data_IF_294784902919
#
_entry.id   IF_294784902919
#
_cell.length_a   1.000
_cell.length_b   1.000
_cell.length_c   1.000
_cell.angle_alpha   90.00
_cell.angle_beta   90.00
_cell.angle_gamma   90.00
#
_symmetry.space_group_name_H-M   'P 1'
#
loop_
_entity.id
_entity.type
_entity.pdbx_description
1 polymer ?
#
# COMPACT_ATOMS: atom_id res chain seq x y z
N UNK A 1 25.54 -75.34 8.83
CA UNK A 1 25.56 -74.65 10.41
C UNK A 1 26.09 -73.31 10.33
N UNK A 2 25.92 -72.30 9.70
CA UNK A 2 26.26 -70.95 9.76
C UNK A 2 25.93 -70.06 10.87
N UNK A 3 26.43 -69.63 11.92
CA UNK A 3 26.57 -68.93 13.42
C UNK A 3 26.15 -67.67 13.08
N UNK A 4 25.24 -67.28 13.55
CA UNK A 4 24.52 -65.63 12.89
C UNK A 4 25.60 -64.68 13.21
N UNK A 5 26.36 -63.64 13.10
CA UNK A 5 27.03 -62.40 13.73
C UNK A 5 25.83 -61.69 14.27
N UNK A 6 25.74 -61.63 15.48
CA UNK A 6 24.90 -60.19 16.07
C UNK A 6 25.83 -59.05 16.17
N UNK A 7 25.36 -58.19 15.57
CA UNK A 7 25.61 -56.28 15.35
C UNK A 7 25.40 -56.19 17.01
N UNK A 8 26.12 -55.95 18.03
CA UNK A 8 25.60 -55.20 19.43
C UNK A 8 25.98 -53.60 18.63
N UNK A 9 24.87 -52.78 18.80
CA UNK A 9 25.04 -51.48 18.56
C UNK A 9 25.90 -50.75 19.73
N UNK A 10 27.00 -49.72 19.44
CA UNK A 10 27.84 -49.29 20.50
C UNK A 10 27.27 -48.20 21.20
N UNK A 11 27.67 -48.95 22.23
CA UNK A 11 27.10 -48.11 23.37
C UNK A 11 27.95 -46.45 23.62
N UNK A 12 26.75 -45.22 23.57
CA UNK A 12 27.66 -43.82 23.91
C UNK A 12 28.07 -44.03 25.26
N UNK A 13 29.65 -43.48 25.25
CA UNK A 13 30.26 -43.40 26.03
C UNK A 13 29.89 -42.22 26.64
N UNK A 14 30.33 -41.76 28.29
CA UNK A 14 30.05 -40.75 29.00
C UNK A 14 30.54 -39.62 28.33
N UNK A 15 31.93 -39.52 27.52
CA UNK A 15 32.16 -38.40 27.48
C UNK A 15 31.45 -37.88 25.87
N UNK A 16 30.39 -39.31 25.29
CA UNK A 16 29.99 -38.77 23.76
C UNK A 16 28.16 -38.04 24.70
N UNK A 17 28.35 -38.51 25.65
CA UNK A 17 26.76 -37.99 26.00
C UNK A 17 26.89 -36.87 26.70
N UNK A 18 28.10 -36.19 27.01
CA UNK A 18 28.70 -34.70 27.82
C UNK A 18 28.72 -33.65 26.61
N UNK A 19 29.50 -34.10 25.44
CA UNK A 19 29.33 -33.88 23.88
C UNK A 19 28.11 -33.41 23.75
N UNK A 20 27.18 -34.10 23.24
CA UNK A 20 25.72 -34.06 23.20
C UNK A 20 24.89 -33.01 23.74
N UNK A 21 25.14 -33.20 25.37
CA UNK A 21 24.17 -32.46 25.82
C UNK A 21 24.67 -30.97 26.44
N UNK A 22 26.20 -31.37 25.90
CA UNK A 22 26.70 -29.37 25.80
C UNK A 22 26.46 -28.37 24.06
N UNK A 23 26.63 -29.76 23.28
CA UNK A 23 25.69 -29.04 22.04
C UNK A 23 24.46 -28.91 21.72
N UNK A 24 23.77 -29.79 22.91
CA UNK A 24 21.91 -29.39 22.11
C UNK A 24 21.89 -27.93 23.76
N UNK A 25 22.98 -27.98 24.57
CA UNK A 25 22.71 -26.86 25.51
C UNK A 25 23.43 -25.28 25.02
N UNK A 26 24.28 -25.53 23.77
CA UNK A 26 24.91 -24.27 23.33
C UNK A 26 24.29 -23.85 21.95
N UNK A 27 23.26 -24.89 21.26
CA UNK A 27 22.82 -24.37 19.91
C UNK A 27 21.33 -24.04 20.15
N UNK A 28 20.15 -23.39 21.51
CA UNK A 28 19.52 -22.59 21.47
C UNK A 28 20.28 -21.04 21.86
N UNK A 29 21.74 -21.43 22.56
CA UNK A 29 22.44 -20.47 23.04
C UNK A 29 22.87 -19.23 21.56
N UNK A 30 23.19 -20.13 20.50
CA UNK A 30 23.64 -19.48 19.33
C UNK A 30 22.70 -18.83 18.44
N UNK A 31 21.29 -19.86 18.46
CA UNK A 31 19.83 -19.19 18.30
C UNK A 31 19.65 -17.77 18.58
N UNK A 32 19.88 -17.66 19.95
CA UNK A 32 19.27 -16.56 20.83
C UNK A 32 19.71 -15.16 20.11
N UNK A 33 20.41 -14.60 19.85
CA UNK A 33 20.82 -13.27 19.09
C UNK A 33 20.24 -13.35 17.74
N UNK A 34 19.89 -14.72 16.89
CA UNK A 34 19.20 -14.44 15.51
C UNK A 34 17.14 -14.24 15.97
N UNK A 35 16.76 -15.00 17.02
CA UNK A 35 15.66 -15.17 17.67
C UNK A 35 15.47 -13.64 17.99
N UNK A 36 16.29 -13.22 18.83
CA UNK A 36 16.31 -11.96 19.22
C UNK A 36 16.74 -10.76 18.12
N UNK A 37 17.43 -10.81 16.88
CA UNK A 37 17.07 -9.46 15.97
C UNK A 37 15.89 -9.62 15.05
N UNK A 38 15.49 -10.90 14.89
CA UNK A 38 13.94 -11.27 14.51
C UNK A 38 12.77 -10.57 14.76
N UNK A 39 13.10 -10.76 16.00
CA UNK A 39 11.40 -10.46 16.79
C UNK A 39 11.79 -8.70 17.30
N UNK A 40 12.95 -8.26 17.64
CA UNK A 40 13.09 -7.14 18.23
C UNK A 40 13.50 -5.67 17.14
N UNK A 41 14.20 -6.10 16.02
CA UNK A 41 14.19 -5.50 15.10
C UNK A 41 13.05 -5.35 14.00
N UNK A 42 12.89 -3.99 13.42
CA UNK A 42 12.05 -3.67 12.38
C UNK A 42 12.08 -4.68 11.01
N UNK A 43 13.82 -4.18 11.28
CA UNK A 43 14.73 -5.41 9.84
C UNK A 43 14.53 -6.88 9.77
N UNK A 44 14.45 -7.24 11.03
CA UNK A 44 14.40 -8.89 11.41
C UNK A 44 13.26 -9.25 11.32
N UNK A 45 12.37 -8.35 12.02
CA UNK A 45 10.91 -8.51 11.70
C UNK A 45 10.15 -8.75 9.80
N UNK A 46 11.01 -8.13 9.28
CA UNK A 46 10.70 -7.66 7.98
C UNK A 46 11.51 -9.51 7.11
N UNK A 47 12.51 -9.87 7.36
CA UNK A 47 13.49 -10.74 6.73
C UNK A 47 12.50 -12.27 7.47
N UNK A 48 12.36 -12.16 8.91
CA UNK A 48 11.58 -13.21 9.15
C UNK A 48 9.88 -13.14 8.59
N UNK A 49 9.08 -12.53 8.38
CA UNK A 49 7.90 -12.05 7.81
C UNK A 49 8.21 -12.66 6.02
N UNK A 50 9.09 -12.35 5.38
CA UNK A 50 9.82 -12.94 3.60
C UNK A 50 9.53 -14.04 3.97
N UNK A 51 10.29 -15.11 4.87
CA UNK A 51 10.03 -16.04 4.99
C UNK A 51 9.24 -17.20 5.30
N UNK A 52 8.64 -16.43 6.57
CA UNK A 52 6.92 -17.07 6.99
C UNK A 52 5.93 -16.91 5.31
N UNK A 53 5.75 -15.54 4.89
CA UNK A 53 5.58 -15.72 3.77
C UNK A 53 5.54 -16.58 2.70
N UNK A 54 6.71 -16.83 2.42
CA UNK A 54 7.48 -18.00 1.53
C UNK A 54 6.83 -19.38 1.90
N UNK A 55 6.74 -19.79 2.79
CA UNK A 55 6.47 -20.72 3.26
C UNK A 55 4.94 -21.12 3.48
N UNK A 56 4.48 -19.91 4.58
CA UNK A 56 2.96 -20.10 4.49
C UNK A 56 2.02 -19.01 4.49
N UNK A 57 1.75 -18.58 3.38
CA UNK A 57 1.06 -17.07 2.48
C UNK A 57 0.11 -17.12 3.28
N UNK A 58 -0.84 -15.84 3.49
CA UNK A 58 -1.87 -15.70 4.06
C UNK A 58 -2.79 -15.74 3.55
N UNK A 59 -3.61 -16.29 3.76
CA UNK A 59 -5.29 -17.12 3.11
C UNK A 59 -6.28 -16.13 3.54
N UNK A 60 -7.20 -15.70 2.31
CA UNK A 60 -8.38 -15.31 2.58
C UNK A 60 -9.35 -15.14 3.68
N UNK A 61 -9.17 -14.90 5.37
CA UNK A 61 -10.39 -15.19 6.00
C UNK A 61 -12.21 -15.84 5.41
N UNK A 62 -12.32 -16.76 6.02
CA UNK A 62 -14.14 -17.26 5.45
C UNK A 62 -14.83 -16.14 6.64
N UNK A 63 -15.55 -15.79 5.76
CA UNK A 63 -16.66 -14.82 6.96
C UNK A 63 -17.35 -15.81 7.00
N UNK A 64 -17.99 -15.70 8.23
CA UNK A 64 -19.04 -16.35 8.99
C UNK A 64 -20.35 -15.97 8.11
N UNK A 65 -21.71 -16.77 7.81
CA UNK A 65 -22.85 -16.62 7.60
C UNK A 65 -23.49 -15.36 7.82
N UNK A 66 -23.29 -15.11 9.08
CA UNK A 66 -23.80 -13.52 9.33
C UNK A 66 -23.02 -12.15 9.01
N UNK A 67 -21.42 -12.47 8.85
CA UNK A 67 -20.54 -11.83 8.26
C UNK A 67 -21.23 -11.38 6.83
N UNK A 68 -21.17 -12.39 6.22
CA UNK A 68 -21.68 -12.41 4.99
C UNK A 68 -22.98 -11.44 4.42
N UNK A 69 -23.74 -11.97 5.23
CA UNK A 69 -25.15 -11.44 4.75
C UNK A 69 -25.11 -10.11 5.26
N UNK A 70 -24.63 -9.62 6.40
CA UNK A 70 -24.46 -7.92 6.57
C UNK A 70 -23.95 -7.22 6.12
N UNK A 71 -22.17 -8.25 5.52
CA UNK A 71 -21.80 -7.80 4.05
C UNK A 71 -22.79 -7.13 2.90
N UNK A 72 -23.73 -8.26 2.65
CA UNK A 72 -24.44 -8.42 1.39
C UNK A 72 -25.41 -6.88 1.77
N UNK A 73 -25.81 -6.90 2.66
CA UNK A 73 -26.90 -6.25 2.92
C UNK A 73 -26.64 -4.49 2.99
N UNK A 74 -24.96 -4.35 3.19
CA UNK A 74 -24.52 -2.98 3.74
C UNK A 74 -23.66 -2.86 2.03
N UNK A 75 -23.64 -3.55 1.35
CA UNK A 75 -23.56 -3.10 -0.24
C UNK A 75 -24.08 -1.77 -0.75
N UNK A 76 -22.78 -1.15 -0.60
CA UNK A 76 -23.22 0.29 -1.37
C UNK A 76 -23.69 0.25 -2.36
N UNK A 77 -24.81 1.25 -3.52
CA UNK A 77 -25.06 1.61 -5.00
C UNK A 77 -24.71 2.75 -4.77
N UNK A 78 -23.23 2.80 -6.16
CA UNK A 78 -23.38 3.75 -6.80
C UNK A 78 -22.79 3.43 -8.34
N UNK A 79 -22.71 4.10 -9.47
CA UNK A 79 -22.41 4.11 -10.86
C UNK A 79 -21.63 4.85 -11.05
N UNK A 80 -20.87 4.96 -12.02
CA UNK A 80 -19.88 6.14 -12.69
C UNK A 80 -19.22 6.72 -11.34
N UNK A 81 -18.94 6.37 -10.63
CA UNK A 81 -17.91 6.67 -9.06
C UNK A 81 -16.79 5.68 -9.10
N UNK A 82 -15.97 5.98 -7.96
CA UNK A 82 -15.27 5.00 -7.86
C UNK A 82 -14.32 5.27 -5.73
N UNK A 83 -14.82 4.88 -4.64
CA UNK A 83 -14.05 4.75 -3.73
C UNK A 83 -12.98 4.70 -3.94
N UNK A 84 -11.63 5.33 -3.35
CA UNK A 84 -10.87 5.18 -3.51
C UNK A 84 -9.89 4.86 -2.14
N UNK A 85 -9.18 3.90 -1.94
CA UNK A 85 -8.86 3.35 -0.21
C UNK A 85 -7.27 3.55 -0.81
N UNK A 86 -6.64 4.14 0.27
CA UNK A 86 -5.18 4.03 0.66
C UNK A 86 -4.49 3.35 1.76
N UNK A 87 -3.82 2.78 1.51
CA UNK A 87 -2.78 1.59 2.37
C UNK A 87 -1.25 2.43 2.16
N UNK A 88 -0.69 1.77 3.17
CA UNK A 88 0.75 1.69 3.17
C UNK A 88 1.17 0.37 3.33
N UNK A 89 1.91 -0.10 4.92
CA UNK A 89 2.40 -1.48 5.54
C UNK A 89 1.17 -2.60 5.41
N UNK A 90 1.66 -3.51 4.98
CA UNK A 90 0.78 -4.68 5.48
C UNK A 90 2.25 -5.30 6.19
N UNK A 91 1.43 -5.73 7.58
CA UNK A 91 3.00 -6.42 8.14
C UNK A 91 2.14 -6.82 9.60
N UNK A 92 3.13 -7.76 9.96
CA UNK A 92 3.30 -8.06 11.78
C UNK A 92 3.55 -7.11 12.78
N UNK A 93 3.61 -5.94 12.57
CA UNK A 93 3.53 -4.78 13.33
C UNK A 93 2.30 -4.67 13.95
N UNK A 94 2.06 -4.55 15.45
CA UNK A 94 0.78 -4.69 16.41
C UNK A 94 -0.16 -3.87 15.50
N UNK A 95 -1.47 -4.29 15.34
CA UNK A 95 -2.53 -3.06 15.31
C UNK A 95 -2.67 -2.35 15.91
N UNK A 96 -2.16 -1.83 16.30
CA UNK A 96 -2.22 -0.62 17.91
C UNK A 96 -2.29 0.85 17.02
N UNK A 97 -2.50 1.72 17.95
CA UNK A 97 -2.50 3.27 17.60
C UNK A 97 -1.69 3.71 16.94
N UNK A 98 -1.86 4.63 16.01
CA UNK A 98 -0.67 5.22 15.05
C UNK A 98 0.29 4.95 13.44
N UNK A 99 0.14 3.86 13.15
CA UNK A 99 0.63 3.76 12.13
C UNK A 99 0.11 3.31 10.52
N UNK A 100 0.25 3.72 9.72
CA UNK A 100 0.28 3.49 8.43
C UNK A 100 0.49 1.89 7.68
N UNK A 101 -0.06 1.06 8.99
CA UNK A 101 0.46 -0.69 8.91
C UNK A 101 -0.75 -1.09 8.95
N UNK A 102 -1.15 -2.09 8.73
CA UNK A 102 -2.67 -3.15 9.17
C UNK A 102 -1.83 -4.58 8.87
N UNK A 103 -2.37 -5.14 10.00
CA UNK A 103 -1.79 -7.03 9.75
C UNK A 103 -2.78 -7.41 8.59
N UNK A 104 -2.04 -8.19 7.76
CA UNK A 104 -2.34 -9.75 6.69
C UNK A 104 -3.94 -9.95 7.32
N UNK A 105 -4.15 -10.36 8.60
CA UNK A 105 -5.18 -10.77 8.61
C UNK A 105 -6.67 -9.60 8.38
N UNK A 106 -6.26 -8.39 8.73
CA UNK A 106 -6.99 -7.42 8.84
C UNK A 106 -7.49 -7.18 7.23
N UNK A 107 -6.55 -6.97 6.22
CA UNK A 107 -6.69 -7.06 5.14
C UNK A 107 -7.00 -8.13 4.44
N UNK A 108 -7.10 -8.90 4.42
CA UNK A 108 -7.88 -10.52 4.13
C UNK A 108 -9.29 -9.94 4.40
N UNK A 109 -9.27 -9.60 5.91
CA UNK A 109 -11.43 -9.32 6.15
C UNK A 109 -11.82 -8.32 5.29
N UNK A 110 -10.70 -6.94 5.28
CA UNK A 110 -11.39 -6.11 4.06
C UNK A 110 -11.82 -6.54 2.44
N UNK A 111 -10.81 -7.49 1.88
CA UNK A 111 -10.96 -8.02 1.10
C UNK A 111 -12.30 -8.71 0.64
N UNK A 112 -12.87 -9.88 2.06
CA UNK A 112 -13.84 -11.06 1.64
C UNK A 112 -14.63 -10.32 2.35
N UNK A 113 -14.89 -9.31 2.91
CA UNK A 113 -15.78 -8.31 3.11
C UNK A 113 -16.86 -7.24 2.21
N UNK A 114 -15.22 -6.61 1.35
CA UNK A 114 -15.67 -6.18 0.06
C UNK A 114 -16.45 -6.78 -1.23
N UNK A 115 -15.85 -8.13 -1.23
CA UNK A 115 -16.09 -9.27 -1.59
C UNK A 115 -18.03 -10.04 -1.76
N UNK A 116 -17.64 -9.83 -0.64
CA UNK A 116 -18.99 -10.33 -0.53
C UNK A 116 -20.53 -9.31 -0.52
N UNK A 117 -19.82 -7.44 -0.25
CA UNK A 117 -20.54 -6.61 -0.68
C UNK A 117 -20.72 -5.95 -2.14
N UNK A 118 -20.25 -6.92 -3.19
CA UNK A 118 -20.29 -6.83 -4.65
C UNK A 118 -19.45 -6.03 -4.77
N UNK A 119 -18.24 -5.69 -4.54
CA UNK A 119 -17.66 -4.45 -4.81
C UNK A 119 -16.82 -5.05 -6.03
N UNK A 120 -16.51 -4.36 -7.03
CA UNK A 120 -15.49 -4.12 -8.14
C UNK A 120 -14.41 -3.46 -7.99
N UNK A 121 -12.95 -4.31 -7.68
CA UNK A 121 -11.82 -3.71 -7.71
C UNK A 121 -11.51 -2.91 -9.39
N UNK A 122 -11.34 -2.04 -8.78
CA UNK A 122 -10.35 -0.96 -10.39
C UNK A 122 -9.00 -0.96 -9.62
N UNK A 123 -7.72 -0.14 -10.97
CA UNK A 123 -7.00 0.43 -10.84
C UNK A 123 -7.01 1.65 -10.99
N UNK A 124 -5.74 2.50 -10.78
CA UNK A 124 -5.82 4.09 -11.11
C UNK A 124 -5.66 4.65 -12.77
N UNK A 125 -4.80 3.45 -13.34
CA UNK A 125 -5.17 3.63 -14.88
C UNK A 125 -6.73 4.01 -15.46
N UNK A 126 -7.14 2.61 -15.05
CA UNK A 126 -8.61 2.22 -15.21
C UNK A 126 -9.74 3.35 -15.04
N UNK A 127 -9.65 4.24 -13.40
CA UNK A 127 -10.06 5.60 -13.35
C UNK A 127 -9.59 6.52 -14.06
N UNK A 128 -8.38 6.67 -14.71
CA UNK A 128 -7.61 7.24 -14.87
C UNK A 128 -8.44 7.82 -16.91
N UNK A 129 -8.39 6.39 -17.27
CA UNK A 129 -9.25 6.04 -18.29
C UNK A 129 -10.57 6.54 -18.40
N UNK A 130 -11.22 6.08 -17.16
CA UNK A 130 -12.84 6.71 -16.84
C UNK A 130 -13.12 7.81 -16.91
N UNK A 131 -12.06 8.38 -16.09
CA UNK A 131 -12.55 10.56 -15.83
C UNK A 131 -11.97 11.24 -17.48
N UNK A 132 -11.45 10.16 -18.19
CA UNK A 132 -11.17 11.45 -19.41
C UNK A 132 -11.66 10.92 -20.59
N UNK A 133 -12.52 9.96 -20.60
CA UNK A 133 -13.59 9.96 -21.94
C UNK A 133 -13.45 8.31 -22.33
N UNK A 134 -12.69 7.53 -21.84
CA UNK A 134 -12.70 6.51 -22.12
C UNK A 134 -13.99 5.08 -21.31
N UNK A 135 -13.89 3.91 -21.10
CA UNK A 135 -14.90 3.13 -20.43
C UNK A 135 -15.23 3.65 -19.33
N UNK A 136 -16.68 2.94 -19.07
CA UNK A 136 -17.31 3.66 -17.60
C UNK A 136 -16.63 2.62 -16.67
N UNK A 137 -16.22 3.14 -15.33
CA UNK A 137 -16.23 2.49 -14.15
C UNK A 137 -17.90 1.26 -13.81
N UNK A 138 -17.22 0.10 -13.39
CA UNK A 138 -17.99 -1.09 -13.08
C UNK A 138 -18.89 -0.25 -12.12
N UNK A 139 -20.07 -0.66 -11.76
CA UNK A 139 -21.04 -0.49 -10.50
C UNK A 139 -20.19 -0.52 -9.06
N UNK A 140 -20.18 -0.03 -7.84
CA UNK A 140 -19.60 -0.52 -6.68
C UNK A 140 -18.16 -0.15 -7.01
N UNK A 141 -17.67 0.43 -7.71
CA UNK A 141 -16.05 0.61 -8.27
C UNK A 141 -15.46 0.75 -6.92
N UNK A 142 -14.28 0.26 -6.44
CA UNK A 142 -13.56 0.69 -5.54
C UNK A 142 -11.80 0.10 -6.05
N UNK A 143 -11.06 1.59 -5.82
CA UNK A 143 -9.43 1.40 -6.11
C UNK A 143 -9.17 1.35 -4.91
N UNK A 144 -8.07 0.05 -4.87
CA UNK A 144 -7.55 -0.54 -3.64
C UNK A 144 -5.97 0.12 -4.08
N UNK A 145 -5.73 1.12 -3.21
CA UNK A 145 -4.33 1.58 -3.93
C UNK A 145 -2.92 2.09 -2.27
N UNK A 146 -2.28 1.49 -2.71
CA UNK A 146 -0.58 1.21 -1.93
C UNK A 146 0.15 2.20 -2.26
N UNK A 147 0.54 2.96 -1.00
CA UNK A 147 2.18 4.14 -1.38
C UNK A 147 3.37 3.67 -0.59
N UNK A 148 4.49 4.11 -1.37
CA UNK A 148 5.43 3.84 -1.14
C UNK A 148 5.97 2.89 -1.82
N UNK A 149 5.69 2.05 -2.25
CA UNK A 149 6.55 0.73 -3.18
C UNK A 149 7.16 -0.26 -1.84
N UNK A 150 6.64 -0.29 -0.64
CA UNK A 150 6.86 -0.98 -0.04
C UNK A 150 7.11 -2.54 -0.20
N UNK A 151 7.71 -2.73 0.55
CA UNK A 151 8.11 -4.81 0.16
C UNK A 151 7.34 -5.16 0.81
N UNK A 152 6.73 -5.06 2.01
CA UNK A 152 5.72 -5.71 2.91
C UNK A 152 4.45 -5.83 2.10
N UNK A 153 4.05 -4.56 1.73
CA UNK A 153 2.57 -4.40 1.74
C UNK A 153 2.05 -5.60 0.38
N UNK A 154 2.81 -5.43 -0.81
CA UNK A 154 2.79 -6.58 -1.76
C UNK A 154 2.92 -7.84 -1.54
N UNK A 155 4.15 -8.26 -0.99
CA UNK A 155 4.23 -9.30 -0.45
C UNK A 155 3.14 -10.43 0.34
N UNK A 156 2.39 -9.11 1.19
CA UNK A 156 1.46 -10.03 1.91
C UNK A 156 -0.02 -9.68 1.25
N UNK A 157 -0.09 -8.71 0.35
CA UNK A 157 -1.48 -7.98 -0.30
C UNK A 157 -1.74 -9.58 -1.04
N UNK A 158 -0.52 -9.74 -2.28
CA UNK A 158 -0.54 -10.00 -3.52
C UNK A 158 -1.28 -11.53 -3.42
N UNK A 159 -0.94 -12.59 -2.26
CA UNK A 159 -1.32 -13.83 -2.35
C UNK A 159 -3.11 -14.02 -2.35
N UNK A 160 -3.60 -12.48 -1.04
CA UNK A 160 -4.65 -12.46 -0.89
C UNK A 160 -5.66 -12.03 -1.74
N UNK A 161 -5.27 -10.65 -2.39
CA UNK A 161 -5.89 -10.14 -4.25
C UNK A 161 -5.92 -11.09 -5.12
N UNK A 162 -5.07 -12.37 -5.04
CA UNK A 162 -5.32 -13.51 -5.82
C UNK A 162 -6.45 -14.35 -5.59
N UNK A 163 -6.35 -14.24 -4.34
CA UNK A 163 -7.59 -15.90 -3.46
C UNK A 163 -8.64 -14.94 -3.58
N UNK A 164 -9.27 -13.38 -3.54
CA UNK A 164 -10.15 -12.47 -3.87
C UNK A 164 -10.51 -12.13 -5.14
N UNK A 165 -9.68 -12.58 -5.99
CA UNK A 165 -9.72 -12.51 -7.67
C UNK A 165 -9.84 -10.41 -7.87
N UNK A 166 -8.93 -10.11 -7.28
CA UNK A 166 -8.91 -8.62 -7.20
C UNK A 166 -7.69 -7.75 -7.37
N UNK A 167 -7.71 -6.66 -7.95
CA UNK A 167 -6.94 -6.11 -8.46
C UNK A 167 -6.60 -4.57 -7.31
N UNK A 168 -5.17 -4.35 -7.58
CA UNK A 168 -4.77 -3.21 -7.01
C UNK A 168 -3.81 -1.94 -7.33
N UNK A 169 -3.66 -1.00 -6.96
CA UNK A 169 -2.51 -0.01 -7.04
C UNK A 169 -1.50 -0.08 -6.53
N UNK A 170 -0.23 -0.01 -6.69
CA UNK A 170 0.90 0.60 -6.09
C UNK A 170 1.42 1.96 -6.90
N UNK A 171 1.87 2.65 -6.04
CA UNK A 171 2.36 4.10 -6.09
C UNK A 171 3.88 4.22 -5.91
N UNK A 172 4.44 3.85 -6.35
CA UNK A 172 6.16 3.82 -6.62
C UNK A 172 7.07 4.58 -6.20
N UNK A 173 7.79 5.01 -5.42
CA UNK A 173 8.75 6.01 -5.64
C UNK A 173 10.32 5.32 -5.90
N UNK A 174 10.06 5.60 -7.01
CA UNK A 174 11.59 4.59 -8.05
C UNK A 174 12.52 5.31 -7.75
N UNK A 175 13.22 6.16 -7.36
CA UNK A 175 14.45 5.91 -6.80
C UNK A 175 14.88 4.78 -5.50
N UNK A 176 13.61 4.93 -4.43
CA UNK A 176 12.98 3.66 -3.40
C UNK A 176 13.43 2.47 -4.02
N UNK A 177 12.99 2.51 -5.05
CA UNK A 177 12.90 0.68 -5.64
C UNK A 177 14.29 0.40 -6.59
N UNK A 178 14.82 1.57 -6.99
CA UNK A 178 16.66 1.69 -7.64
C UNK A 178 17.38 1.28 -6.39
N UNK A 179 17.29 1.62 -4.89
CA UNK A 179 17.96 1.52 -4.02
C UNK A 179 17.46 0.97 -2.58
N UNK A 180 16.40 -0.11 -2.96
CA UNK A 180 15.46 -0.44 -2.12
C UNK A 180 15.62 -1.02 -0.34
N UNK A 181 16.79 -1.18 0.07
CA UNK A 181 17.64 -1.63 1.17
C UNK A 181 16.62 -2.50 1.91
N UNK A 182 16.56 -2.52 2.64
CA UNK A 182 15.56 -4.11 2.63
C UNK A 182 13.50 -3.48 3.29
N UNK A 183 13.22 -2.07 3.09
CA UNK A 183 11.92 -1.42 3.71
C UNK A 183 10.97 -1.99 1.86
N UNK A 184 12.04 -1.28 1.06
CA UNK A 184 10.90 -1.22 -0.24
C UNK A 184 11.19 -2.37 -1.23
N UNK A 185 10.47 -2.52 -2.24
CA UNK A 185 10.65 -3.50 -2.73
C UNK A 185 11.57 -3.03 -3.83
N UNK A 186 12.21 -3.91 -4.71
CA UNK A 186 13.34 -3.30 -5.76
C UNK A 186 12.68 -3.90 -7.31
N UNK A 187 12.77 -3.04 -8.48
CA UNK A 187 11.96 -3.21 -9.53
C UNK A 187 12.49 -4.91 -10.06
N UNK A 188 13.18 -5.50 -9.56
CA UNK A 188 12.93 -7.07 -9.92
C UNK A 188 11.67 -7.77 -9.19
N UNK A 189 10.94 -6.94 -8.18
CA UNK A 189 10.14 -7.68 -7.27
C UNK A 189 8.95 -7.22 -7.73
N UNK A 190 8.85 -5.88 -8.10
CA UNK A 190 7.49 -4.89 -8.59
C UNK A 190 7.03 -5.54 -10.25
N UNK A 191 8.46 -5.83 -11.48
CA UNK A 191 7.87 -6.11 -12.12
C UNK A 191 7.31 -7.70 -11.78
N UNK A 192 7.75 -8.62 -10.86
CA UNK A 192 7.14 -9.56 -10.71
C UNK A 192 5.78 -10.10 -10.70
N UNK A 193 5.06 -8.73 -9.53
CA UNK A 193 3.94 -8.30 -9.25
C UNK A 193 3.20 -7.87 -10.45
N UNK A 194 3.50 -6.94 -11.13
CA UNK A 194 3.46 -6.64 -11.99
C UNK A 194 2.82 -7.59 -13.51
N UNK A 195 3.57 -8.18 -13.65
CA UNK A 195 3.38 -9.66 -14.98
C UNK A 195 2.30 -10.30 -13.96
N UNK A 196 1.86 -10.65 -12.88
CA UNK A 196 0.93 -11.17 -11.85
C UNK A 196 -0.53 -10.78 -13.02
N UNK A 197 -0.42 -9.53 -13.63
CA UNK A 197 -2.11 -8.92 -13.87
C UNK A 197 -2.77 -8.67 -13.05
N UNK A 198 -2.67 -8.26 -11.52
CA UNK A 198 -3.22 -7.46 -10.30
C UNK A 198 -2.71 -6.63 -9.90
N UNK A 199 -1.51 -6.32 -10.23
CA UNK A 199 -1.05 -4.82 -9.90
C UNK A 199 -0.69 -3.60 -11.02
N UNK A 200 -1.40 -2.33 -10.77
CA UNK A 200 -1.15 -1.35 -11.84
C UNK A 200 0.03 -0.55 -10.54
N UNK A 201 1.29 -0.14 -11.56
CA UNK A 201 2.45 0.79 -10.94
C UNK A 201 1.88 2.09 -11.76
N UNK A 202 2.11 2.60 -10.48
CA UNK A 202 2.05 4.43 -10.79
C UNK A 202 2.94 4.85 -9.99
N UNK A 203 2.96 6.38 -10.07
CA UNK A 203 4.19 7.39 -9.84
C UNK A 203 4.20 7.90 -8.36
N UNK A 204 5.23 7.56 -7.53
CA UNK A 204 5.01 8.56 -6.12
C UNK A 204 6.21 9.31 -6.21
N UNK A 205 6.52 9.87 -6.86
CA UNK A 205 7.71 10.83 -6.98
C UNK A 205 9.23 10.13 -7.33
N UNK A 206 10.46 10.60 -7.46
CA UNK A 206 12.03 9.71 -7.74
C UNK A 206 12.40 9.96 -6.37
N UNK A 207 12.24 11.21 -6.21
CA UNK A 207 13.28 11.34 -4.66
C UNK A 207 12.62 12.55 -4.12
N UNK A 208 11.66 12.56 -4.09
CA UNK A 208 10.32 14.09 -3.46
C UNK A 208 9.82 13.55 -2.59
N UNK A 209 9.73 12.41 -1.91
CA UNK A 209 9.21 11.49 -0.95
C UNK A 209 9.70 11.66 0.30
N UNK A 210 10.55 13.03 0.68
CA UNK A 210 10.86 13.26 1.55
C UNK A 210 10.83 14.49 2.47
N UNK A 211 10.81 14.88 3.34
CA UNK A 211 11.61 16.48 3.85
C UNK A 211 12.45 17.05 3.34
N UNK A 212 12.88 18.15 3.70
CA UNK A 212 13.71 18.55 3.54
C UNK A 212 14.23 20.16 4.12
N UNK A 213 15.03 20.47 4.41
CA UNK A 213 15.14 22.23 4.93
C UNK A 213 14.53 23.02 3.80
N UNK A 214 13.98 23.93 4.02
CA UNK A 214 12.60 24.88 3.50
C UNK A 214 12.85 26.48 3.70
N UNK A 215 13.31 27.21 2.73
CA UNK A 215 13.33 28.56 2.33
C UNK A 215 11.80 29.50 3.66
N UNK A 216 12.16 30.00 4.99
CA UNK A 216 11.58 30.36 5.92
C UNK A 216 10.47 29.66 6.83
N UNK A 217 10.65 28.26 6.31
CA UNK A 217 9.51 27.55 7.15
C UNK A 217 10.35 26.47 7.88
N UNK A 218 11.54 26.20 8.33
CA UNK A 218 12.27 24.28 8.69
C UNK A 218 11.88 23.59 7.75
N UNK A 219 11.86 22.33 8.36
CA UNK A 219 11.46 21.51 7.80
C UNK A 219 10.26 20.67 6.74
N UNK A 220 9.91 20.90 5.56
CA UNK A 220 8.78 20.96 4.53
C UNK A 220 9.22 19.65 3.97
N UNK A 221 7.88 19.33 3.23
CA UNK A 221 7.90 18.38 2.32
C UNK A 221 8.67 18.63 0.21
N UNK A 222 9.53 18.35 0.43
CA UNK A 222 10.45 18.30 -0.72
C UNK A 222 10.14 18.51 -1.92
N UNK A 223 8.85 17.92 -2.10
CA UNK A 223 8.08 18.03 -3.63
C UNK A 223 7.48 20.20 -4.03
N UNK A 224 6.66 20.28 -2.51
CA UNK A 224 6.02 21.25 -2.10
C UNK A 224 6.52 22.53 -1.96
N UNK A 225 7.77 22.63 -1.59
CA UNK A 225 8.83 23.42 -0.87
C UNK A 225 9.93 24.00 -1.81
N UNK A 226 10.23 25.44 -1.81
CA UNK A 226 11.50 25.76 -2.46
C UNK A 226 12.62 25.10 -1.02
N UNK A 227 13.66 24.62 -1.57
CA UNK A 227 15.01 24.71 -0.31
C UNK A 227 15.27 26.31 0.03
N UNK A 228 16.38 26.43 0.71
CA UNK A 228 17.05 27.50 0.99
C UNK A 228 17.81 28.27 -0.50
N UNK A 229 17.23 29.61 -0.95
CA UNK A 229 17.72 30.15 -1.63
C UNK A 229 17.38 29.71 -3.25
N UNK A 230 16.48 28.58 -3.03
CA UNK A 230 15.78 28.29 -4.84
C UNK A 230 15.10 29.17 -5.14
N UNK A 231 15.20 29.60 -6.37
CA UNK A 231 14.35 30.29 -7.21
C UNK A 231 13.10 29.67 -7.77
N UNK A 232 11.47 30.44 -7.91
CA UNK A 232 10.37 29.48 -8.67
C UNK A 232 10.82 28.86 -9.99
N UNK A 233 11.52 28.91 -10.85
CA UNK A 233 11.94 28.38 -11.45
C UNK A 233 13.05 27.18 -11.90
N UNK A 234 13.88 27.28 -10.68
CA UNK A 234 15.23 26.45 -10.33
C UNK A 234 13.93 25.37 -9.73
N UNK A 235 13.08 25.56 -9.16
CA UNK A 235 11.96 24.85 -7.75
C UNK A 235 10.85 23.62 -8.76
N UNK A 236 10.48 24.90 -10.01
CA UNK A 236 9.64 24.26 -11.63
C UNK A 236 10.58 22.91 -11.70
N UNK A 237 11.50 23.32 -12.47
CA UNK A 237 12.71 22.46 -12.89
C UNK A 237 12.99 21.40 -12.22
N UNK A 238 13.56 21.40 -11.00
CA UNK A 238 13.34 20.35 -9.99
C UNK A 238 11.88 19.32 -9.90
N UNK A 239 11.20 19.93 -9.54
CA UNK A 239 10.20 19.23 -9.86
C UNK A 239 9.58 18.25 -10.85
N UNK A 240 9.63 18.80 -12.24
CA UNK A 240 9.40 18.84 -13.50
C UNK A 240 10.74 17.58 -13.75
N UNK A 241 11.93 17.48 -13.28
CA UNK A 241 12.98 16.47 -13.29
C UNK A 241 12.76 14.95 -12.50
N UNK A 242 12.03 15.53 -11.38
CA UNK A 242 11.66 14.40 -10.04
C UNK A 242 10.67 13.47 -10.84
N UNK A 243 9.37 14.29 -11.26
CA UNK A 243 8.13 13.50 -12.04
C UNK A 243 8.80 13.00 -13.17
N UNK A 244 9.95 13.49 -14.21
CA UNK A 244 9.86 12.51 -15.29
C UNK A 244 11.25 11.14 -15.36
N UNK A 245 11.58 12.01 -14.12
CA UNK A 245 12.59 10.56 -13.63
C UNK A 245 12.08 9.75 -13.13
N UNK A 246 11.29 9.13 -12.49
CA UNK A 246 9.93 8.80 -11.83
C UNK A 246 9.11 8.17 -12.99
N UNK A 247 8.55 8.80 -13.81
CA UNK A 247 7.71 8.21 -15.37
C UNK A 247 8.90 7.48 -16.07
N UNK A 248 9.71 7.65 -16.23
CA UNK A 248 10.75 7.10 -17.24
C UNK A 248 11.39 5.42 -16.47
N UNK A 249 11.40 5.54 -15.39
CA UNK A 249 11.94 4.41 -14.38
C UNK A 249 11.07 3.56 -14.52
N UNK A 250 9.53 4.21 -14.00
CA UNK A 250 8.44 3.17 -14.51
C UNK A 250 8.06 2.64 -15.66
N UNK A 251 8.09 2.98 -16.64
CA UNK A 251 8.31 2.73 -18.64
C UNK A 251 9.39 1.98 -18.13
N UNK A 252 10.67 2.11 -18.10
CA UNK A 252 11.49 1.04 -18.34
C UNK A 252 11.19 0.08 -17.95
N UNK A 253 11.15 -0.40 -16.72
CA UNK A 253 10.80 -1.33 -15.98
C UNK A 253 9.03 -2.20 -16.05
N UNK A 254 8.32 -1.55 -16.64
CA UNK A 254 6.99 -1.91 -16.53
C UNK A 254 6.79 -1.72 -18.01
N UNK A 255 7.16 -1.23 -19.03
CA UNK A 255 6.70 -1.02 -20.50
C UNK A 255 5.81 0.51 -20.43
N UNK A 256 5.32 0.73 -19.80
CA UNK A 256 3.98 2.06 -19.70
C UNK A 256 4.46 2.66 -18.97
N UNK A 257 4.54 3.99 -19.37
CA UNK A 257 4.25 5.17 -18.47
C UNK A 257 2.90 5.07 -17.72
N UNK A 258 3.55 5.39 -16.45
CA UNK A 258 2.47 6.22 -15.01
C UNK A 258 1.11 6.80 -15.95
N UNK A 259 0.31 6.65 -15.34
CA UNK A 259 -0.69 8.35 -15.71
C UNK A 259 -1.76 8.96 -14.50
N UNK A 260 -1.29 7.51 -13.36
CA UNK A 260 -1.86 8.19 -12.21
C UNK A 260 -0.87 8.84 -11.20
N UNK A 261 -0.57 9.35 -10.16
CA UNK A 261 0.00 9.96 -8.94
C UNK A 261 -0.43 10.54 -7.96
N UNK A 262 0.13 9.48 -6.81
CA UNK A 262 -0.14 10.06 -5.26
C UNK A 262 0.81 11.00 -5.12
N UNK A 263 0.25 11.95 -4.28
CA UNK A 263 1.13 13.01 -3.79
C UNK A 263 1.58 12.98 -2.29
N UNK A 264 3.47 13.04 -2.31
CA UNK A 264 3.68 12.24 -0.99
C UNK A 264 3.08 13.12 -0.22
N UNK A 265 3.11 12.42 1.35
CA UNK A 265 1.77 12.89 2.65
C UNK A 265 0.16 13.61 2.28
N UNK A 266 0.04 13.62 1.01
CA UNK A 266 -1.18 13.72 0.65
C UNK A 266 -1.15 15.26 0.15
N UNK A 267 -0.06 15.81 0.06
CA UNK A 267 0.55 17.03 -0.30
C UNK A 267 0.78 17.84 -1.91
N UNK A 268 -0.36 18.84 -1.75
CA UNK A 268 -0.48 18.60 -3.42
C UNK A 268 -0.43 20.30 -3.31
N UNK A 269 0.33 21.40 -2.49
CA UNK A 269 0.95 22.52 -2.42
C UNK A 269 -0.04 23.53 -1.64
N UNK A 270 -1.07 23.34 -1.66
CA UNK A 270 -2.61 24.09 -1.26
C UNK A 270 -1.68 24.66 0.63
N UNK A 271 -0.85 23.32 1.47
CA UNK A 271 -0.70 23.16 2.53
C UNK A 271 0.77 22.58 2.73
N UNK A 272 1.70 22.77 3.90
CA UNK A 272 3.10 22.23 3.63
C UNK A 272 3.77 23.07 2.41
N UNK A 273 3.51 24.08 2.71
CA UNK A 273 4.69 24.68 1.46
C UNK A 273 4.88 26.05 2.04
N UNK A 274 5.69 26.59 1.25
CA UNK A 274 6.45 28.33 1.60
C UNK A 274 6.27 29.16 0.41
N UNK A 275 5.52 29.10 0.04
CA UNK A 275 5.43 30.30 -1.53
C UNK A 275 3.96 29.89 -2.43
N UNK A 276 2.58 31.01 -2.63
CA UNK A 276 1.37 30.34 -2.68
C UNK A 276 1.85 30.22 -4.00
N UNK A 277 2.94 30.34 -5.16
CA UNK A 277 2.82 29.83 -6.62
C UNK A 277 3.06 28.54 -6.78
N UNK A 278 4.05 27.53 -5.72
CA UNK A 278 3.68 26.07 -5.68
C UNK A 278 2.70 24.99 -5.76
N UNK A 279 1.33 25.80 -5.24
CA UNK A 279 0.20 24.92 -5.88
C UNK A 279 -0.29 24.90 -7.41
N UNK A 280 0.03 25.90 -7.92
CA UNK A 280 0.04 26.21 -9.48
C UNK A 280 1.26 25.24 -10.39
N UNK A 281 2.60 25.47 -9.84
CA UNK A 281 4.03 25.38 -10.38
C UNK A 281 3.56 23.16 -10.27
N UNK A 282 3.21 23.16 -9.41
CA UNK A 282 2.60 21.48 -9.05
C UNK A 282 1.82 20.85 -9.97
N UNK A 283 0.55 21.86 -9.62
CA UNK A 283 -0.33 21.18 -10.42
C UNK A 283 -0.10 21.24 -12.50
N UNK A 284 0.80 21.84 -12.59
CA UNK A 284 0.85 21.92 -13.84
C UNK A 284 2.13 21.06 -14.19
N UNK A 285 3.02 20.83 -13.85
CA UNK A 285 4.15 19.60 -13.64
C UNK A 285 3.28 18.52 -13.45
N UNK A 286 2.76 17.96 -12.60
CA UNK A 286 2.24 16.78 -12.03
C UNK A 286 0.74 16.53 -13.35
N UNK A 287 0.14 17.62 -14.18
CA UNK A 287 -0.51 17.07 -15.38
C UNK A 287 0.05 17.12 -16.43
N UNK A 288 1.39 17.16 -16.85
CA UNK A 288 1.98 16.98 -17.63
C UNK A 288 1.85 15.72 -17.58
N UNK A 289 2.57 15.31 -16.75
CA UNK A 289 2.94 13.93 -16.71
C UNK A 289 1.91 12.84 -16.23
N UNK A 290 0.49 13.09 -15.84
CA UNK A 290 -0.24 12.04 -15.21
C UNK A 290 -1.81 12.85 -15.77
N UNK A 291 -2.64 11.77 -15.85
CA UNK A 291 -3.75 11.79 -16.05
C UNK A 291 -4.87 12.48 -14.77
N UNK A 292 -4.35 12.03 -13.88
CA UNK A 292 -5.40 12.27 -12.46
C UNK A 292 -4.08 12.05 -11.56
N UNK A 293 -4.75 12.42 -10.41
CA UNK A 293 -3.33 12.71 -9.14
C UNK A 293 -4.34 12.26 -7.87
N UNK A 294 -3.88 12.18 -6.79
CA UNK A 294 -4.49 11.75 -6.02
C UNK A 294 -3.89 12.29 -4.49
N UNK A 295 -4.31 13.17 -3.89
CA UNK A 295 -4.20 13.18 -2.20
C UNK A 295 -4.63 12.56 -1.00
N UNK A 296 -4.18 12.39 0.16
CA UNK A 296 -5.06 11.38 1.22
C UNK A 296 -6.05 12.46 1.70
N UNK A 297 -6.95 11.85 2.09
CA UNK A 297 -7.88 12.42 3.30
C UNK A 297 -7.83 12.54 4.41
N UNK A 298 -8.04 13.77 5.61
CA UNK A 298 -7.64 14.36 6.69
C UNK A 298 -8.49 13.29 7.53
N UNK A 299 -9.40 12.41 7.02
CA UNK A 299 -10.61 11.61 7.70
C UNK A 299 -12.15 12.26 7.68
N UNK A 300 -11.95 13.34 7.64
CA UNK A 300 -12.98 14.53 7.81
C UNK A 300 -14.32 14.07 6.93
N UNK A 301 -13.82 13.95 5.48
CA UNK A 301 -14.41 13.22 4.51
C UNK A 301 -14.55 11.63 3.87
N UNK A 302 -15.27 11.32 3.43
CA UNK A 302 -15.58 10.04 2.78
C UNK A 302 -15.99 10.24 1.51
N UNK A 303 -15.23 10.84 0.34
CA UNK A 303 -16.02 11.21 -1.05
C UNK A 303 -15.42 9.74 -2.22
N UNK A 304 -16.71 10.14 -2.51
CA UNK A 304 -16.63 8.92 -3.96
C UNK A 304 -16.12 10.02 -4.86
N UNK A 305 -14.95 9.66 -5.88
CA UNK A 305 -14.90 10.23 -7.12
C UNK A 305 -15.51 10.08 -8.06
N UNK A 306 -15.78 11.20 -8.38
CA UNK A 306 -16.51 11.46 -10.13
C UNK A 306 -15.68 12.02 -11.09
N UNK A 307 -16.18 11.74 -12.59
CA UNK A 307 -15.20 12.68 -13.48
C UNK A 307 -15.77 14.14 -13.40
N UNK A 308 -16.12 14.47 -12.77
CA UNK A 308 -16.72 15.71 -12.85
C UNK A 308 -15.52 17.03 -11.80
N UNK A 309 -14.77 15.91 -11.03
CA UNK A 309 -14.27 16.29 -9.62
C UNK A 309 -12.70 16.89 -10.65
N UNK A 310 -11.93 17.63 -9.56
CA UNK A 310 -10.56 17.73 -10.09
C UNK A 310 -9.59 16.82 -10.23
N UNK A 311 -9.79 16.18 -11.42
CA UNK A 311 -9.19 15.04 -11.64
C UNK A 311 -7.17 14.74 -11.25
N UNK A 312 -6.92 16.23 -10.49
CA UNK A 312 -5.46 16.53 -9.92
C UNK A 312 -5.93 16.12 -8.95
N UNK A 313 -6.67 16.47 -7.97
CA UNK A 313 -6.65 16.62 -6.77
C UNK A 313 -7.64 15.54 -5.57
N UNK A 314 -7.67 14.21 -6.39
CA UNK A 314 -8.56 12.87 -6.03
C UNK A 314 -8.45 12.70 -4.75
N UNK A 315 -9.24 12.58 -4.05
CA UNK A 315 -8.99 12.43 -2.50
C UNK A 315 -9.63 10.70 -2.49
N UNK A 316 -8.28 10.36 -1.38
CA UNK A 316 -8.65 9.02 -1.23
C UNK A 316 -8.57 8.80 0.30
N UNK A 317 -9.63 7.66 0.80
CA UNK A 317 -9.76 7.51 2.48
C UNK A 317 -8.48 6.87 2.60
N UNK A 318 -7.49 7.46 3.50
CA UNK A 318 -6.67 6.67 4.15
C UNK A 318 -7.14 5.36 5.37
N UNK A 319 -6.88 4.27 4.98
CA UNK A 319 -7.79 3.36 5.75
C UNK A 319 -7.03 3.00 7.17
N UNK A 320 -7.69 3.09 8.07
CA UNK A 320 -7.32 2.92 9.37
C UNK A 320 -7.36 1.37 9.68
N UNK A 321 -7.34 0.58 10.91
CA UNK A 321 -7.46 -0.75 10.97
C UNK A 321 -9.21 -0.83 11.92
N UNK A 322 -9.48 -0.40 10.87
CA UNK A 322 -11.16 -0.73 10.83
C UNK A 322 -11.58 -2.18 10.47
N UNK A 323 -12.64 -2.80 11.22
CA UNK A 323 -13.25 -3.96 10.68
C UNK A 323 -13.47 -4.10 9.34
N UNK A 324 -13.51 -5.32 8.68
CA UNK A 324 -14.08 -5.08 7.24
C UNK A 324 -15.50 -4.46 6.64
N UNK A 325 -16.25 -5.13 7.88
CA UNK A 325 -17.38 -4.15 8.17
C UNK A 325 -17.81 -2.77 8.26
N UNK A 326 -17.12 -2.43 8.77
CA UNK A 326 -16.91 -0.97 9.58
C UNK A 326 -16.40 -0.20 8.12
N UNK A 327 -14.99 -0.45 7.63
CA UNK A 327 -15.03 -0.08 6.11
C UNK A 327 -15.88 0.13 4.75
N UNK A 328 -16.49 -0.77 5.05
CA UNK A 328 -18.10 -1.63 3.76
C UNK A 328 -19.14 -0.32 4.56
N UNK A 329 -19.35 0.35 5.74
CA UNK A 329 -20.31 0.67 6.24
C UNK A 329 -19.64 2.39 6.01
N UNK A 330 -18.42 3.08 5.85
CA UNK A 330 -17.64 3.82 5.23
C UNK A 330 -18.06 4.22 4.22
N UNK A 331 -18.07 3.19 3.32
CA UNK A 331 -18.29 3.01 1.66
C UNK A 331 -19.65 3.71 1.43
N UNK A 332 -20.46 2.94 2.19
CA UNK A 332 -22.23 2.92 1.79
C UNK A 332 -22.59 4.23 1.96
N UNK A 333 -21.74 4.80 3.40
CA UNK A 333 -22.06 6.35 3.66
C UNK A 333 -21.79 7.61 2.39
N UNK A 334 -20.30 6.97 2.37
CA UNK A 334 -20.09 8.18 0.82
C UNK A 334 -21.07 7.48 -0.30
N UNK A 335 -21.69 7.15 -0.73
CA UNK A 335 -22.51 6.56 -1.66
C UNK A 335 -23.90 7.15 -1.63
N UNK A 336 -24.06 7.38 -0.24
CA UNK A 336 -25.05 8.44 -0.07
C UNK A 336 -25.37 9.82 1.14
N UNK A 337 -24.36 10.63 0.10
CA UNK A 337 -24.47 12.04 1.18
C UNK A 337 -25.77 12.51 1.47
N UNK A 338 -26.76 12.23 0.46
CA UNK A 338 -28.47 13.23 0.67
C UNK A 338 -28.70 12.50 2.35
N UNK A 339 -28.32 11.59 3.08
CA UNK A 339 -28.80 10.99 3.81
C UNK A 339 -28.12 11.28 5.19
N UNK A 340 -27.10 11.81 5.24
CA UNK A 340 -26.35 12.24 5.99
C UNK A 340 -26.63 13.55 6.71
N UNK A 341 -27.79 14.50 6.45
CA UNK A 341 -28.48 15.10 7.32
C UNK A 341 -30.05 14.52 8.30
N UNK A 342 -29.15 14.19 9.42
CA UNK A 342 -29.96 14.33 10.65
C UNK A 342 -29.60 12.98 11.56
N UNK A 343 -28.63 13.04 12.32
CA UNK A 343 -28.69 12.18 13.02
C UNK A 343 -27.46 10.91 13.13
N UNK A 344 -26.18 11.48 12.45
CA UNK A 344 -25.35 10.99 12.86
C UNK A 344 -24.57 10.10 13.51
N UNK A 345 -25.04 8.73 14.00
CA UNK A 345 -24.38 8.16 15.38
C UNK A 345 -23.17 8.38 15.88
N UNK A 346 -22.74 8.55 17.06
CA UNK A 346 -21.20 8.75 17.76
C UNK A 346 -20.31 7.64 16.77
N UNK A 347 -19.28 7.95 16.87
CA UNK A 347 -18.13 6.82 16.59
C UNK A 347 -18.07 5.65 17.75
N UNK A 348 -18.94 6.38 18.73
CA UNK A 348 -18.71 5.29 20.19
C UNK A 348 -20.25 4.17 19.76
N UNK A 349 -21.09 4.33 18.96
CA UNK A 349 -21.67 3.66 18.66
C UNK A 349 -21.63 3.09 17.56
N UNK A 350 -20.64 3.07 16.99
CA UNK A 350 -20.42 2.08 15.70
C UNK A 350 -19.05 0.71 16.00
N UNK A 351 -18.98 1.01 17.36
CA UNK A 351 -18.10 0.16 18.40
C UNK A 351 -19.39 -1.01 18.30
N UNK A 352 -18.78 -2.23 17.78
CA UNK A 352 -19.50 -3.64 18.47
C UNK A 352 -18.90 -3.58 19.56
N UNK A 353 -19.95 -4.19 20.72
CA UNK A 353 -19.14 -4.95 21.85
C UNK A 353 -17.99 -5.48 21.97
N UNK A 354 -16.95 -5.23 22.49
CA UNK A 354 -15.86 -6.00 22.31
C UNK A 354 -16.25 -7.71 22.79
N UNK A 355 -15.77 -8.24 21.94
CA UNK A 355 -15.65 -10.07 22.20
C UNK A 355 -14.49 -10.51 23.16
N UNK A 356 -15.30 -10.19 24.31
CA UNK A 356 -15.16 -10.44 25.91
C UNK A 356 -13.98 -11.54 26.01
N UNK A 357 -12.79 -11.76 26.01
CA UNK A 357 -11.62 -12.59 26.34
C UNK A 357 -12.35 -14.12 27.26
N UNK A 358 -12.13 -15.16 26.52
CA UNK A 358 -12.78 -15.90 27.25
C UNK A 358 -12.30 -16.13 28.63
N UNK A 359 -12.81 -16.54 29.57
CA UNK A 359 -12.52 -16.19 30.86
C UNK A 359 -10.82 -17.63 31.22
N UNK A 360 -10.18 -16.92 32.15
CA UNK A 360 -9.11 -17.49 32.38
C UNK A 360 -9.61 -19.28 32.85
N UNK A 361 -8.92 -20.45 33.00
CA UNK A 361 -9.20 -21.40 33.63
C UNK A 361 -9.41 -21.26 35.17
N UNK A 362 -10.16 -21.50 35.61
CA UNK A 362 -10.35 -21.49 37.15
C UNK A 362 -9.25 -22.21 38.11
N UNK A 363 -8.53 -21.38 38.91
CA UNK A 363 -7.94 -21.90 40.12
C UNK A 363 -8.82 -21.84 41.26
N UNK A 364 -8.72 -23.05 41.89
CA UNK A 364 -9.34 -23.33 43.18
C UNK A 364 -8.56 -22.36 44.37
N UNK A 365 -8.95 -22.17 45.54
CA UNK A 365 -9.01 -21.59 46.38
C UNK A 365 -7.78 -22.60 47.32
N UNK A 366 -6.61 -21.48 47.64
CA UNK A 366 -5.49 -21.77 48.70
C UNK A 366 -5.56 -20.75 50.09
N UNK A 367 -5.68 -20.82 51.09
CA UNK A 367 -5.61 -19.79 52.25
C UNK A 367 -4.27 -19.18 52.33
N UNK A 368 -4.61 -18.09 53.53
CA UNK A 368 -3.25 -16.83 52.73
C UNK A 368 -2.87 -16.96 54.24
N UNK A 369 -1.46 -15.81 53.74
CA UNK A 369 -0.50 -15.92 54.99
C UNK A 369 0.32 -14.77 54.15
N UNK A 370 -0.02 -13.54 55.32
CA UNK A 370 0.72 -12.91 55.60
C UNK A 370 2.17 -12.21 55.31
N UNK A 371 2.33 -11.11 55.36
CA UNK A 371 2.89 -9.54 55.65
C UNK A 371 4.63 -9.81 55.41
N UNK A 372 5.14 -8.67 54.63
CA UNK A 372 5.73 -7.97 55.44
C UNK A 372 6.53 -6.36 54.38
N UNK A 373 6.03 -5.63 54.26
CA UNK A 373 6.08 -4.37 54.06
C UNK A 373 7.68 -3.88 54.72
N UNK A 374 8.99 -3.71 54.18
CA UNK A 374 10.12 -2.73 54.57
C UNK A 374 10.29 -1.84 53.55
N UNK A 375 10.50 -0.63 54.18
CA UNK A 375 10.44 0.45 53.64
C UNK A 375 11.68 1.04 53.27
N UNK A 376 11.84 1.89 52.27
CA UNK A 376 13.57 2.36 51.68
C UNK A 376 13.00 3.68 50.61
N UNK A 377 12.29 4.91 51.45
CA UNK A 377 12.16 5.63 50.67
C UNK A 377 12.67 6.86 50.38
N UNK A 378 13.21 7.51 49.18
CA UNK A 378 13.52 8.82 49.38
C UNK A 378 13.10 9.23 47.62
N UNK A 379 11.50 9.78 47.78
CA UNK A 379 11.46 11.13 47.86
C UNK A 379 12.07 12.16 46.86
N UNK A 380 11.40 12.52 46.28
CA UNK A 380 10.39 13.97 46.29
C UNK A 380 9.93 14.39 44.66
N UNK A 381 8.54 14.76 44.71
CA UNK A 381 7.82 15.64 44.70
C UNK A 381 8.19 16.78 42.79
N UNK A 382 6.86 16.81 42.18
CA UNK A 382 5.51 17.31 42.62
C UNK A 382 4.94 17.52 41.49
N UNK A 383 3.72 17.16 41.09
CA UNK A 383 2.56 17.51 40.15
C UNK A 383 2.03 18.63 40.65
N UNK A 384 1.83 20.22 39.57
CA UNK A 384 1.24 21.41 39.76
C UNK A 384 0.04 21.27 38.48
N UNK A 385 -1.02 20.72 38.28
CA UNK A 385 -1.72 21.16 36.84
C UNK A 385 -2.04 22.77 37.73
N UNK A 386 -1.87 23.94 36.11
CA UNK A 386 -2.21 25.17 36.46
C UNK A 386 -2.90 25.49 35.37
N UNK A 387 -4.53 25.65 35.40
CA UNK A 387 -5.46 26.24 34.74
C UNK A 387 -4.98 27.86 34.12
N UNK A 388 -5.28 27.94 32.76
CA UNK A 388 -4.83 29.58 32.28
C UNK A 388 -6.29 29.98 32.13
N UNK A 389 -7.11 31.28 32.24
CA UNK A 389 -8.14 32.12 32.39
C UNK A 389 -8.23 32.96 30.65
N UNK A 390 -9.55 33.41 30.51
CA UNK A 390 -9.54 33.55 28.99
C UNK A 390 -9.14 34.77 28.61
N UNK A 391 -9.35 34.91 27.49
CA UNK A 391 -9.19 36.20 26.82
C UNK A 391 -10.25 36.81 26.10
N UNK A 392 -10.31 37.87 26.55
CA UNK A 392 -11.24 39.09 25.84
C UNK A 392 -10.88 39.26 24.65
N UNK A 393 -12.11 39.01 23.69
CA UNK A 393 -11.54 40.43 22.43
C UNK A 393 -11.42 41.35 22.47
N UNK A 394 -11.00 42.49 21.50
CA UNK A 394 -10.65 43.81 21.27
C UNK A 394 -11.96 44.32 20.17
N UNK A 395 -12.48 45.48 20.52
CA UNK A 395 -13.56 46.11 19.42
C UNK A 395 -13.06 46.20 17.99
N UNK A 396 -13.51 46.20 17.18
CA UNK A 396 -13.29 46.61 15.53
C UNK A 396 -13.75 47.88 15.34
N UNK A 397 -13.04 48.44 14.52
CA UNK A 397 -13.51 50.06 14.07
C UNK A 397 -14.22 49.98 12.92
N UNK A 398 -15.54 50.34 12.94
CA UNK A 398 -15.81 50.32 11.91
C UNK A 398 -15.57 51.54 10.38
N UNK A 399 -16.14 51.52 9.02
CA UNK A 399 -15.19 52.13 8.15
C UNK A 399 -14.72 51.73 7.23
N UNK A 400 -14.45 50.50 6.54
CA UNK A 400 -14.32 51.06 5.21
C UNK A 400 -15.25 50.35 4.05
N UNK A 401 -16.12 50.93 3.02
CA UNK A 401 -17.16 50.63 1.86
C UNK A 401 -16.10 49.91 1.29
N UNK A 402 -16.21 48.76 0.73
CA UNK A 402 -15.74 47.89 -0.15
C UNK A 402 -15.73 48.35 -1.66
N UNK A 403 -15.55 48.13 -2.14
CA UNK A 403 -15.24 48.70 -3.83
C UNK A 403 -16.27 48.02 -4.54
N UNK A 404 -17.68 48.65 -5.72
CA UNK A 404 -18.34 47.62 -6.36
C UNK A 404 -17.76 46.85 -7.64
N UNK A 405 -17.56 45.59 -7.70
CA UNK A 405 -17.11 44.42 -8.76
C UNK A 405 -17.47 45.10 -9.72
N UNK A 406 -16.45 45.90 -10.92
CA UNK A 406 -16.65 45.62 -12.01
C UNK A 406 -16.97 44.73 -12.94
N UNK A 407 -18.28 44.36 -13.31
CA UNK A 407 -18.51 43.06 -14.27
C UNK A 407 -17.44 42.67 -15.32
N UNK A 408 -17.23 41.31 -15.86
CA UNK A 408 -16.50 41.10 -16.29
C UNK A 408 -16.57 41.19 -17.80
N UNK A 409 -15.93 41.21 -18.53
CA UNK A 409 -15.94 41.53 -20.31
C UNK A 409 -16.99 40.32 -20.50
N UNK A 410 -17.66 40.57 -21.99
CA UNK A 410 -18.33 39.61 -22.88
C UNK A 410 -17.22 38.54 -23.36
N UNK A 411 -17.44 37.11 -23.49
CA UNK A 411 -16.33 36.40 -23.97
C UNK A 411 -16.61 36.79 -25.65
N UNK A 412 -15.51 36.71 -25.85
CA UNK A 412 -15.47 36.68 -27.68
C UNK A 412 -16.49 35.74 -28.17
N UNK A 413 -16.84 36.24 -29.77
CA UNK A 413 -17.54 35.44 -30.60
C UNK A 413 -16.81 33.83 -31.06
N UNK A 414 -17.81 32.48 -30.54
CA UNK A 414 -17.52 31.34 -31.32
C UNK A 414 -17.33 30.70 -32.75
N UNK A 415 -16.59 31.01 -33.38
CA UNK A 415 -16.26 30.60 -34.50
C UNK A 415 -16.30 29.04 -34.57
N UNK A 416 -17.67 29.05 -35.24
CA UNK A 416 -18.18 27.65 -35.36
C UNK A 416 -17.57 27.23 -36.71
N UNK A 417 -16.47 25.82 -35.91
CA UNK A 417 -15.71 24.96 -37.21
C UNK A 417 -16.33 24.38 -37.94
N UNK A 418 -17.24 24.40 -39.47
CA UNK A 418 -17.49 23.29 -40.05
C UNK A 418 -17.34 21.84 -40.28
N UNK A 419 -18.33 21.44 -39.96
CA UNK A 419 -18.10 19.72 -39.74
C UNK A 419 -17.63 19.07 -40.32
N UNK A 420 -16.72 17.74 -40.28
CA UNK A 420 -15.59 17.17 -40.97
C UNK A 420 -16.57 16.45 -42.10
N UNK A 421 -16.05 16.32 -42.96
CA UNK A 421 -16.26 15.63 -44.47
C UNK A 421 -17.02 14.15 -44.19
N UNK A 422 -18.10 13.39 -44.60
CA UNK A 422 -17.76 11.86 -44.31
C UNK A 422 -17.03 11.20 -44.36
N UNK A 423 -16.47 10.29 -43.52
CA UNK A 423 -15.53 9.02 -44.09
C UNK A 423 -16.18 8.33 -44.74
N UNK A 424 -15.89 7.76 -45.68
CA UNK A 424 -16.35 6.76 -46.67
C UNK A 424 -15.62 4.76 -46.03
N UNK A 425 -16.61 4.23 -45.99
CA UNK A 425 -16.18 3.09 -45.46
C UNK A 425 -15.37 2.39 -46.52
N UNK A 426 -14.46 1.93 -45.21
CA UNK A 426 -12.80 1.01 -45.33
C UNK A 426 -13.65 -0.73 -45.67
N UNK A 427 -13.58 -0.65 -46.65
CA UNK A 427 -13.91 -2.33 -46.69
C UNK A 427 -13.04 -3.59 -46.16
N UNK A 428 -13.59 -3.96 -45.66
CA UNK A 428 -12.49 -5.49 -44.98
C UNK A 428 -12.07 -6.52 -45.99
N UNK A 429 -10.37 -6.69 -46.02
CA UNK A 429 -10.15 -7.45 -46.81
C UNK A 429 -10.52 -8.71 -46.20
N UNK A 430 -10.71 -9.90 -46.80
CA UNK A 430 -11.04 -11.21 -46.93
C UNK A 430 -10.53 -12.07 -45.73
N UNK A 431 -10.96 -12.63 -45.13
CA UNK A 431 -10.80 -13.59 -44.10
C UNK A 431 -10.46 -14.90 -44.69
N UNK A 432 -8.42 -15.20 -44.33
CA UNK A 432 -8.13 -16.51 -44.96
C UNK A 432 -8.15 -17.02 -43.83
N UNK A 433 -8.62 -18.69 -43.40
CA UNK A 433 -8.91 -19.40 -42.74
C UNK A 433 -7.57 -20.09 -42.90
N UNK A 434 -6.72 -20.21 -41.92
CA UNK A 434 -5.24 -21.00 -41.84
C UNK A 434 -5.97 -22.61 -40.86
N UNK A 435 -6.18 -23.39 -41.62
CA UNK A 435 -6.32 -24.57 -40.63
C UNK A 435 -5.01 -24.98 -39.61
N UNK A 436 -5.20 -24.95 -38.47
CA UNK A 436 -4.55 -25.32 -37.63
C UNK A 436 -3.70 -26.73 -37.36
N UNK A 437 -2.14 -27.15 -37.81
CA UNK A 437 -1.25 -27.25 -37.64
C UNK A 437 -1.59 -28.70 -37.03
N UNK A 438 -1.47 -30.43 -37.74
CA UNK A 438 -1.79 -31.36 -36.76
C UNK A 438 -0.46 -32.07 -35.29
N UNK A 439 -0.91 -32.26 -34.62
CA UNK A 439 0.53 -32.84 -33.86
C UNK A 439 1.58 -33.89 -34.28
N UNK A 440 2.42 -33.59 -34.28
CA UNK A 440 3.74 -34.25 -34.79
C UNK A 440 4.01 -35.57 -33.48
N UNK A 441 4.34 -37.02 -33.87
CA UNK A 441 4.75 -37.55 -33.21
C UNK A 441 5.80 -37.60 -32.41
N UNK A 442 6.36 -38.02 -31.19
CA UNK A 442 7.50 -37.90 -30.37
C UNK A 442 8.61 -38.27 -30.83
N UNK A 443 9.90 -37.74 -31.68
CA UNK A 443 10.94 -38.88 -32.46
C UNK A 443 11.46 -38.91 -30.58
N UNK A 444 12.13 -40.14 -30.97
CA UNK A 444 13.18 -40.76 -29.74
C UNK A 444 14.21 -40.44 -30.51
N UNK A 445 14.80 -39.63 -29.41
CA UNK A 445 16.46 -39.46 -28.72
C UNK A 445 16.90 -40.83 -28.41
N UNK A 446 18.48 -40.97 -29.04
CA UNK A 446 19.09 -42.14 -28.63
C UNK A 446 20.38 -41.87 -27.37
N UNK A 447 20.71 -42.97 -26.60
CA UNK A 447 21.11 -42.44 -25.18
C UNK A 447 22.38 -42.03 -25.12
N UNK A 448 22.62 -40.93 -24.14
CA UNK A 448 23.95 -40.45 -24.33
C UNK A 448 24.21 -40.75 -22.87
N UNK A 449 25.04 -41.58 -22.71
CA UNK A 449 25.71 -41.84 -21.80
C UNK A 449 26.15 -41.42 -20.53
N UNK A 450 25.80 -41.53 -19.45
CA UNK A 450 26.13 -41.10 -17.98
C UNK A 450 27.84 -41.21 -18.04
N UNK A 451 28.09 -39.79 -18.08
CA UNK A 451 29.92 -40.01 -17.33
C UNK A 451 29.60 -38.83 -15.58
N UNK A 452 30.52 -40.24 -14.84
CA UNK A 452 30.34 -39.67 -13.56
C UNK A 452 32.09 -40.14 -13.01
N UNK A 453 32.72 -39.33 -11.80
CA UNK A 453 33.19 -38.28 -11.93
C UNK A 453 35.34 -38.83 -12.23
N UNK A 454 35.93 -37.85 -12.41
CA UNK A 454 37.52 -38.36 -12.54
C UNK A 454 37.97 -36.46 -11.61
N UNK A 455 38.41 -36.91 -10.23
CA UNK A 455 39.50 -36.00 -9.80
C UNK A 455 41.08 -35.12 -10.29
N UNK A 456 41.22 -34.15 -10.12
CA UNK A 456 42.43 -33.38 -9.87
C UNK A 456 43.51 -33.75 -11.19
N UNK A 457 43.73 -32.72 -12.49
CA UNK A 457 44.79 -32.37 -13.30
C UNK A 457 44.23 -33.25 -14.96
N UNK A 458 44.25 -32.43 -15.77
CA UNK A 458 44.28 -32.34 -17.15
C UNK A 458 43.46 -31.53 -17.94
N UNK A 459 44.36 -30.91 -18.86
CA UNK A 459 43.76 -29.88 -19.58
C UNK A 459 42.68 -30.61 -20.83
N UNK A 460 41.46 -29.87 -21.28
CA UNK A 460 41.08 -29.95 -22.28
C UNK A 460 41.83 -29.03 -23.54
N UNK A 461 42.02 -29.91 -24.47
CA UNK A 461 42.69 -29.02 -25.85
C UNK A 461 41.85 -28.99 -26.84
N UNK A 462 41.27 -28.27 -27.80
CA UNK A 462 39.73 -27.81 -28.66
C UNK A 462 40.41 -28.54 -29.82
N UNK A 463 39.56 -28.53 -31.08
CA UNK A 463 39.31 -29.10 -32.04
C UNK A 463 38.19 -28.83 -32.81
N UNK A 464 38.18 -27.95 -33.77
CA UNK A 464 36.67 -27.26 -34.76
C UNK A 464 36.21 -28.49 -35.48
N UNK A 465 34.87 -28.09 -36.16
CA UNK A 465 34.15 -29.23 -37.03
C UNK A 465 32.82 -28.61 -36.94
#
# INVERSE_FOLDING_TARGET
>A
MTAPVSFAAPVATRSQIRQLVVGLVALPLTLLPFVGYANLTPEGRLVRDRAVVAISPPTLPRLSEALRQAAASTAPRYEGAVMALAYHGIGSASDGEGGFVISPTRFGEHLATLRAGGMNTVTAAEVAAAFTGGPALPPNAVMLSFDDGRADAMMFADPLLKEAGMAATMFVISGAASEPGIYYASWDKIEGYARSGRWDIQSHTAASHRDHESEGAGSLPKLTSLAPGESLDDYRARVRADLGDASAAIEEHIGRRPVAFAYPFGAYGADRSNDPAIIDVVREEVGREHAVAFQQDDQETVPLLTPDQDRLRLRRLEVQNWSGLELLQRIDRAGRPEQTTDGAPSPAELALPAIGDPPPPGTASGPPSTSTTLAGAVNRTGDTRRTLPGATSPPVPAGIVPPQAIPPPPPPPVTVAPPPAPVLPITAPPVVTTRPPQPVPPTTSPPTTACRPAGKSGKCAGGSG
#
